data_IF_921674192734
#
_entry.id   IF_921674192734
#
_cell.length_a   1.000
_cell.length_b   1.000
_cell.length_c   1.000
_cell.angle_alpha   90.00
_cell.angle_beta   90.00
_cell.angle_gamma   90.00
#
_symmetry.space_group_name_H-M   'P 1'
#
loop_
_entity.id
_entity.type
_entity.pdbx_description
1 polymer ?
#
# COMPACT_ATOMS: atom_id res chain seq x y z
N UNK A 1 27.71 -6.17 -17.10
CA UNK A 1 27.27 -4.54 -16.71
C UNK A 1 27.70 -4.97 -15.06
N UNK A 2 27.60 -4.03 -14.40
CA UNK A 2 27.40 -3.69 -12.79
C UNK A 2 25.54 -4.04 -12.41
N UNK A 3 25.79 -5.15 -11.33
CA UNK A 3 24.42 -4.89 -10.83
C UNK A 3 23.47 -4.16 -10.94
N UNK A 4 21.70 -4.13 -10.69
CA UNK A 4 21.68 -2.83 -10.37
C UNK A 4 21.09 -2.30 -9.06
N UNK A 5 21.54 -3.52 -8.20
CA UNK A 5 22.19 -3.19 -6.34
C UNK A 5 23.35 -2.56 -6.49
N UNK A 6 24.04 -2.29 -7.03
CA UNK A 6 25.72 -1.71 -7.09
C UNK A 6 25.37 0.25 -7.64
N UNK A 7 24.15 0.17 -8.29
CA UNK A 7 23.34 1.44 -8.61
C UNK A 7 22.57 2.20 -7.80
N UNK A 8 21.72 1.15 -7.42
CA UNK A 8 20.69 1.14 -6.30
C UNK A 8 20.84 0.21 -5.26
N UNK A 9 21.65 0.77 -4.14
CA UNK A 9 21.68 0.36 -3.31
C UNK A 9 20.39 0.09 -2.28
N UNK A 10 19.36 0.38 -2.31
CA UNK A 10 18.47 0.36 -2.17
C UNK A 10 17.79 -1.25 -2.69
N UNK A 11 18.01 -1.47 -4.28
CA UNK A 11 17.96 -2.36 -4.96
C UNK A 11 18.68 -4.15 -4.57
N UNK A 12 19.70 -3.65 -3.44
CA UNK A 12 20.40 -4.68 -3.61
C UNK A 12 19.35 -6.00 -2.47
N UNK A 13 19.89 -7.09 -3.03
CA UNK A 13 19.15 -8.59 -2.64
C UNK A 13 19.72 -8.82 -1.26
N UNK A 14 18.76 -8.67 0.12
CA UNK A 14 19.63 -9.02 1.44
C UNK A 14 19.30 -10.75 1.85
N UNK A 15 20.21 -11.43 2.13
CA UNK A 15 19.35 -12.74 3.18
C UNK A 15 19.67 -12.36 4.46
N UNK A 16 19.18 -11.68 5.18
CA UNK A 16 19.66 -11.93 7.01
C UNK A 16 18.48 -12.44 7.72
N UNK A 17 19.01 -12.98 8.98
CA UNK A 17 18.45 -13.66 9.65
C UNK A 17 18.09 -12.49 11.28
N UNK A 18 17.40 -12.02 11.59
CA UNK A 18 17.56 -10.85 12.89
C UNK A 18 17.51 -11.86 14.32
N UNK A 19 18.65 -11.50 14.74
CA UNK A 19 18.62 -12.20 16.25
C UNK A 19 17.61 -11.98 16.97
N UNK A 20 16.73 -12.57 16.98
CA UNK A 20 15.54 -12.49 18.12
C UNK A 20 15.53 -12.65 19.15
N UNK A 21 15.85 -11.06 19.95
CA UNK A 21 15.86 -11.15 21.65
C UNK A 21 14.13 -10.85 22.05
N UNK A 22 14.23 -11.49 23.25
CA UNK A 22 12.29 -11.34 23.72
C UNK A 22 11.89 -10.00 23.69
N UNK A 23 12.69 -8.93 23.34
CA UNK A 23 12.42 -8.18 23.99
C UNK A 23 12.87 -6.63 22.58
N UNK A 24 12.71 -7.48 21.47
CA UNK A 24 13.67 -6.68 20.02
C UNK A 24 12.24 -5.60 19.54
N UNK A 25 12.80 -4.97 18.90
CA UNK A 25 11.85 -3.67 18.62
C UNK A 25 11.66 -3.71 17.04
N UNK A 26 10.96 -3.19 16.46
CA UNK A 26 11.04 -2.78 14.61
C UNK A 26 12.47 -1.68 14.85
N UNK A 27 12.50 -0.68 15.18
CA UNK A 27 13.60 0.08 15.02
C UNK A 27 14.70 -1.04 15.41
N UNK A 28 15.08 -2.01 16.62
CA UNK A 28 16.17 -2.74 16.64
C UNK A 28 16.31 -4.00 15.10
N UNK A 29 15.24 -4.27 14.57
CA UNK A 29 15.23 -4.85 13.05
C UNK A 29 15.64 -4.49 11.88
N UNK A 30 15.38 -2.86 12.06
CA UNK A 30 15.68 -1.54 10.95
C UNK A 30 16.75 -1.28 11.01
N UNK A 31 17.67 -1.01 12.29
CA UNK A 31 19.03 -1.02 12.45
C UNK A 31 19.80 -1.83 12.43
N UNK A 32 19.79 -3.01 12.20
CA UNK A 32 20.06 -4.63 11.63
C UNK A 32 20.07 -4.87 10.65
N UNK A 33 19.15 -4.51 9.92
CA UNK A 33 18.99 -5.03 7.97
C UNK A 33 19.85 -3.43 7.48
N UNK A 34 20.08 -2.70 8.05
CA UNK A 34 20.84 -1.34 7.34
C UNK A 34 22.61 -1.49 7.78
N UNK A 35 22.87 -2.22 8.77
CA UNK A 35 24.50 -2.85 9.52
C UNK A 35 25.63 -2.21 7.82
N UNK A 36 24.75 -2.88 6.76
CA UNK A 36 26.15 -3.37 5.94
C UNK A 36 25.21 -2.50 4.47
N UNK A 37 23.97 -2.19 4.43
CA UNK A 37 23.76 -1.03 3.26
C UNK A 37 24.41 -0.12 3.12
N UNK A 38 25.27 0.67 4.26
CA UNK A 38 25.67 2.04 4.00
C UNK A 38 24.63 3.23 4.75
N UNK A 39 23.55 2.88 4.61
CA UNK A 39 22.62 3.78 4.88
C UNK A 39 22.35 3.73 6.86
N UNK A 40 21.46 4.66 6.84
CA UNK A 40 21.47 4.70 8.42
C UNK A 40 19.79 4.89 8.58
N UNK A 41 19.81 4.18 9.91
CA UNK A 41 17.72 4.67 10.28
C UNK A 41 18.05 6.28 11.02
N UNK A 42 17.23 7.02 10.24
CA UNK A 42 17.23 8.48 10.13
C UNK A 42 16.83 8.59 12.28
N UNK A 43 17.42 9.73 12.92
CA UNK A 43 17.03 9.87 14.29
C UNK A 43 15.00 9.78 14.31
N UNK A 44 15.02 9.79 15.54
CA UNK A 44 13.15 10.05 16.49
C UNK A 44 12.71 11.44 15.90
N UNK A 45 13.10 11.82 14.56
CA UNK A 45 12.75 13.45 13.65
C UNK A 45 11.14 13.98 14.20
N UNK A 46 10.59 13.00 14.91
CA UNK A 46 8.95 12.87 14.82
C UNK A 46 8.42 12.12 15.88
N UNK A 47 7.71 12.50 16.73
CA UNK A 47 6.74 11.86 17.47
C UNK A 47 6.03 10.52 17.16
N UNK A 48 5.77 10.42 15.87
CA UNK A 48 5.09 9.19 15.22
C UNK A 48 6.05 8.34 15.12
N UNK A 49 7.40 8.68 14.28
CA UNK A 49 8.47 7.10 14.20
C UNK A 49 8.62 6.84 15.29
N UNK A 50 8.60 7.50 16.53
CA UNK A 50 8.64 7.10 17.64
C UNK A 50 8.22 5.81 18.21
N UNK A 51 6.77 5.53 17.97
CA UNK A 51 5.85 4.55 17.98
C UNK A 51 6.52 3.49 16.93
N UNK A 52 6.54 3.83 15.80
CA UNK A 52 6.82 2.77 14.75
C UNK A 52 8.27 1.81 15.54
N UNK A 53 9.12 2.43 16.09
CA UNK A 53 10.13 2.12 16.12
C UNK A 53 10.33 1.64 17.66
N UNK A 54 9.23 1.92 18.48
CA UNK A 54 9.29 1.04 19.79
C UNK A 54 8.42 -0.41 19.70
N UNK A 55 7.40 -0.59 18.54
CA UNK A 55 6.84 -1.46 18.41
C UNK A 55 7.54 -3.30 18.45
N UNK A 56 7.05 -3.99 19.39
CA UNK A 56 7.90 -5.09 19.33
C UNK A 56 8.00 -5.83 17.80
N UNK A 57 8.86 -6.23 17.77
CA UNK A 57 9.10 -7.34 16.33
C UNK A 57 8.40 -8.32 16.44
N UNK A 58 7.20 -8.85 15.48
CA UNK A 58 6.48 -10.20 15.32
C UNK A 58 7.35 -11.00 14.78
N UNK A 59 7.30 -12.22 15.21
CA UNK A 59 8.10 -13.43 15.47
C UNK A 59 8.32 -13.90 13.76
N UNK A 60 6.79 -13.59 12.70
CA UNK A 60 7.11 -14.21 11.63
C UNK A 60 8.30 -13.27 10.70
N UNK A 61 8.65 -12.12 11.28
CA UNK A 61 9.57 -11.37 10.70
C UNK A 61 10.84 -11.75 10.93
N UNK A 62 11.22 -12.70 11.81
CA UNK A 62 12.68 -13.33 11.61
C UNK A 62 13.48 -13.89 10.83
N UNK A 63 12.77 -14.44 10.25
CA UNK A 63 13.26 -14.47 8.38
C UNK A 63 12.72 -13.93 7.62
N UNK A 64 13.47 -12.93 6.67
CA UNK A 64 12.41 -12.06 5.59
C UNK A 64 13.12 -12.47 4.84
N UNK A 65 14.42 -13.73 4.59
CA UNK A 65 14.17 -14.39 3.25
C UNK A 65 14.87 -13.22 2.11
N UNK A 66 15.44 -13.60 0.73
CA UNK A 66 16.33 -13.03 0.29
C UNK A 66 15.47 -12.28 -0.49
N UNK A 67 15.37 -10.94 -0.54
CA UNK A 67 14.34 -10.21 -1.09
C UNK A 67 15.30 -8.09 -0.90
N UNK A 68 14.77 -7.41 -1.43
CA UNK A 68 15.13 -6.55 -1.54
C UNK A 68 15.74 -5.34 -0.24
N UNK A 69 16.33 -4.72 -0.01
CA UNK A 69 17.04 -4.33 1.12
C UNK A 69 15.35 -3.04 1.02
N UNK A 70 15.04 -2.50 0.08
CA UNK A 70 13.63 -1.70 0.33
C UNK A 70 12.48 -2.28 1.01
N UNK A 71 12.58 -3.96 0.38
CA UNK A 71 11.07 -4.64 0.60
C UNK A 71 11.59 -5.30 1.95
N UNK A 72 12.65 -5.25 2.41
CA UNK A 72 12.54 -5.57 4.28
C UNK A 72 12.78 -4.30 4.78
N UNK A 73 13.08 -3.38 4.41
CA UNK A 73 12.52 -2.56 5.51
C UNK A 73 11.44 -2.05 5.19
N UNK A 74 10.15 -2.01 4.40
CA UNK A 74 9.06 -1.74 4.08
C UNK A 74 7.85 -2.93 4.65
N UNK A 75 8.55 -4.24 4.45
CA UNK A 75 7.97 -5.19 5.80
C UNK A 75 8.27 -5.12 7.25
N UNK A 76 8.82 -4.65 7.64
CA UNK A 76 9.70 -4.25 8.94
C UNK A 76 8.18 -3.24 9.24
N UNK A 77 8.67 -2.41 9.01
CA UNK A 77 7.44 -1.17 9.16
C UNK A 77 6.00 -1.39 8.99
N UNK A 78 5.58 -2.52 8.27
CA UNK A 78 4.64 -2.41 7.80
C UNK A 78 3.36 -1.24 6.77
N UNK A 79 2.55 -1.84 6.63
CA UNK A 79 1.27 -0.94 5.39
C UNK A 79 0.91 0.16 5.24
N UNK A 80 1.53 0.93 6.88
CA UNK A 80 0.44 2.23 7.39
C UNK A 80 1.98 2.90 7.04
N UNK A 81 3.03 2.60 6.37
CA UNK A 81 4.09 3.56 6.72
C UNK A 81 5.12 3.55 5.66
N UNK A 82 4.76 4.58 4.82
CA UNK A 82 6.12 4.80 3.64
C UNK A 82 7.29 5.28 4.13
N UNK A 83 8.25 4.54 3.35
CA UNK A 83 9.35 4.68 3.27
C UNK A 83 10.03 5.50 2.44
N UNK A 84 10.81 6.53 3.22
CA UNK A 84 11.32 7.68 3.08
C UNK A 84 12.64 7.24 2.28
N UNK A 85 13.39 7.62 1.39
CA UNK A 85 15.15 7.51 1.00
C UNK A 85 15.66 9.33 0.57
N UNK A 86 16.43 9.05 1.27
CA UNK A 86 17.55 10.96 1.17
C UNK A 86 19.01 9.67 1.07
N UNK A 87 19.35 9.85 -0.47
CA UNK A 87 20.95 9.15 -1.02
C UNK A 87 21.78 9.81 -0.68
N UNK A 88 21.29 11.76 -0.46
CA UNK A 88 22.57 12.37 -0.06
C UNK A 88 23.09 12.36 1.14
N UNK A 89 22.31 12.05 2.13
CA UNK A 89 22.63 12.21 3.49
C UNK A 89 22.54 10.44 4.30
N UNK A 90 22.22 9.57 3.02
CA UNK A 90 22.49 8.24 3.12
C UNK A 90 21.31 7.65 4.44
N UNK A 91 20.38 8.34 4.62
CA UNK A 91 19.23 8.19 5.72
C UNK A 91 17.82 7.40 5.13
N UNK A 92 17.58 6.79 6.21
CA UNK A 92 16.27 6.27 5.62
C UNK A 92 14.88 6.84 6.91
N UNK A 93 14.28 7.46 6.44
CA UNK A 93 12.64 7.39 7.28
C UNK A 93 11.91 7.08 6.98
N UNK A 94 11.08 7.01 8.09
CA UNK A 94 9.13 6.37 7.72
C UNK A 94 8.41 8.02 7.96
N UNK A 95 7.06 8.20 7.49
CA UNK A 95 6.12 9.15 7.17
C UNK A 95 4.81 7.75 7.50
N UNK A 96 3.84 8.54 8.61
CA UNK A 96 2.72 7.69 7.83
C UNK A 96 1.89 7.88 6.65
N UNK A 97 1.31 6.53 5.81
CA UNK A 97 0.77 6.51 5.14
C UNK A 97 -0.15 7.71 4.85
N UNK A 98 -0.62 8.23 3.85
CA UNK A 98 -1.85 9.51 3.90
C UNK A 98 -2.78 8.16 3.67
N UNK A 99 -4.41 8.42 4.56
CA UNK A 99 -5.16 8.10 4.51
C UNK A 99 -5.82 8.60 3.21
N UNK A 100 -5.46 7.79 2.09
CA UNK A 100 -6.10 7.45 0.63
C UNK A 100 -6.81 6.71 0.54
N UNK A 101 -7.93 6.27 1.45
CA UNK A 101 -9.18 5.69 1.28
C UNK A 101 -9.24 5.84 -0.05
N UNK A 102 -8.93 4.79 -1.69
CA UNK A 102 -10.16 5.29 -2.33
C UNK A 102 -11.35 5.17 -1.79
N UNK A 103 -12.16 5.68 -1.24
CA UNK A 103 -13.72 5.37 -1.67
C UNK A 103 -14.03 4.80 -2.64
N UNK A 104 -13.93 3.90 -2.33
CA UNK A 104 -14.08 2.80 -3.90
C UNK A 104 -15.71 3.68 -4.52
N UNK A 105 -15.15 4.12 -5.55
CA UNK A 105 -16.25 4.58 -6.48
C UNK A 105 -17.64 3.40 -6.46
N UNK A 106 -18.54 2.95 -5.92
CA UNK A 106 -19.32 1.89 -5.90
C UNK A 106 -19.42 2.05 -7.40
N UNK A 107 -19.61 1.22 -8.08
CA UNK A 107 -19.43 0.93 -9.72
C UNK A 107 -20.82 1.38 -9.74
N UNK A 108 -20.71 2.58 -10.52
CA UNK A 108 -21.49 3.02 -10.97
C UNK A 108 -22.52 1.87 -12.11
N UNK A 109 -23.81 1.59 -11.76
CA UNK A 109 -24.40 0.70 -12.60
C UNK A 109 -24.71 1.37 -13.48
N UNK A 110 -23.94 1.84 -14.24
CA UNK A 110 -23.81 1.89 -15.85
C UNK A 110 -24.95 1.23 -16.51
N UNK A 111 -26.57 0.67 -16.11
CA UNK A 111 -27.31 0.35 -16.96
C UNK A 111 -28.31 0.97 -18.22
N UNK A 112 -27.67 1.03 -19.09
CA UNK A 112 -28.02 1.70 -20.42
C UNK A 112 -29.35 0.40 -20.95
N UNK A 113 -30.81 0.82 -20.29
CA UNK A 113 -31.56 0.06 -21.09
C UNK A 113 -32.88 0.56 -21.04
N UNK A 114 -32.81 1.76 -21.90
CA UNK A 114 -34.10 2.22 -21.91
C UNK A 114 -34.90 1.38 -22.96
N UNK A 115 -36.46 0.74 -22.78
CA UNK A 115 -36.99 0.37 -23.90
C UNK A 115 -38.74 1.29 -24.28
N UNK A 116 -38.36 2.29 -25.06
CA UNK A 116 -39.25 2.19 -25.82
C UNK A 116 -40.95 2.50 -25.30
N UNK A 117 -41.36 4.25 -25.75
CA UNK A 117 -42.76 4.54 -25.43
C UNK A 117 -43.47 3.92 -26.17
N UNK A 118 -44.54 3.49 -25.21
CA UNK A 118 -45.98 2.93 -25.68
C UNK A 118 -46.97 3.64 -26.85
N UNK A 119 -46.29 3.72 -28.03
CA UNK A 119 -47.94 4.09 -29.16
C UNK A 119 -48.88 3.56 -29.00
N UNK A 120 -49.32 4.42 -29.11
CA UNK A 120 -51.21 4.48 -29.19
C UNK A 120 -51.81 3.30 -30.42
N UNK A 121 -51.89 2.32 -30.49
CA UNK A 121 -52.93 2.18 -31.02
C UNK A 121 -54.32 1.71 -30.67
N UNK A 122 -55.17 2.59 -31.48
CA UNK A 122 -56.47 2.28 -31.69
C UNK A 122 -56.50 2.22 -33.08
N UNK A 123 -57.60 1.26 -33.47
CA UNK A 123 -58.49 1.37 -34.21
C UNK A 123 -59.71 0.79 -34.39
N UNK A 124 -60.90 1.68 -34.76
CA UNK A 124 -61.84 1.78 -35.15
C UNK A 124 -62.35 0.66 -35.88
N UNK A 125 -64.21 0.47 -35.34
CA UNK A 125 -65.16 0.65 -36.10
C UNK A 125 -66.30 1.32 -35.27
N UNK A 126 -66.95 1.91 -35.83
CA UNK A 126 -68.96 2.50 -35.92
C UNK A 126 -69.20 2.04 -36.75
N UNK A 127 -70.52 1.30 -36.52
CA UNK A 127 -71.26 2.16 -37.22
C UNK A 127 -72.65 2.15 -36.23
N UNK A 128 -73.39 3.78 -36.17
CA UNK A 128 -74.86 4.17 -36.40
C UNK A 128 -75.86 3.27 -35.33
N UNK A 129 -76.59 4.59 -34.85
CA UNK A 129 -78.33 4.15 -34.36
C UNK A 129 -78.86 4.50 -33.32
N UNK A 130 -79.65 5.65 -33.15
CA UNK A 130 -80.29 5.95 -32.42
C UNK A 130 -81.68 5.56 -33.51
N UNK A 131 -83.16 6.00 -32.69
CA UNK A 131 -83.65 6.63 -31.65
C UNK A 131 -84.49 5.71 -31.25
N UNK A 132 -85.21 5.84 -30.17
CA UNK A 132 -86.44 5.68 -29.46
C UNK A 132 -86.71 6.16 -28.14
#
# INVERSE_FOLDING_TARGET
MPDDGQRDLMQQVIDLTIPFAANATVGDALHYVLRHSGYRLCDERADTTAVLYALPLPAAHEHLGPITLRDALQRLAGPRWTLLVDDETREVCFAPQPDDHPTSPAPSASSPDDPVPLMDVDPINDPSGGPQ
#
